data_IF_861695750899
#
_entry.id   IF_861695750899
#
_cell.length_a   1.000
_cell.length_b   1.000
_cell.length_c   1.000
_cell.angle_alpha   90.00
_cell.angle_beta   90.00
_cell.angle_gamma   90.00
#
_symmetry.space_group_name_H-M   'P 1'
#
loop_
_entity.id
_entity.type
_entity.pdbx_description
1 polymer ?
#
# COMPACT_ATOMS: atom_id res chain seq x y z
N UNK A 1 17.85 -0.95 1.45
CA UNK A 1 16.71 -1.15 0.64
C UNK A 1 16.91 -0.04 -0.97
N UNK A 2 16.49 -0.57 -1.82
CA UNK A 2 16.91 0.74 -2.84
C UNK A 2 16.20 0.15 -4.23
N UNK A 3 15.80 0.98 -5.65
CA UNK A 3 14.41 1.10 -6.53
C UNK A 3 14.47 -0.12 -7.07
N UNK A 4 15.77 -1.24 -7.71
CA UNK A 4 15.66 -2.61 -7.88
C UNK A 4 14.73 -3.01 -7.02
N UNK A 5 15.10 -3.18 -5.70
CA UNK A 5 14.80 -4.47 -5.14
C UNK A 5 12.66 -4.13 -4.75
N UNK A 6 12.64 -2.78 -4.80
CA UNK A 6 10.78 -2.47 -4.74
C UNK A 6 10.44 -2.62 -5.79
N UNK A 7 11.14 -2.34 -7.29
CA UNK A 7 10.45 -2.56 -8.59
C UNK A 7 9.78 -4.29 -8.88
N UNK A 8 10.95 -5.10 -8.25
CA UNK A 8 10.88 -6.67 -8.21
C UNK A 8 10.19 -7.05 -7.43
N UNK A 9 9.73 -6.46 -5.62
CA UNK A 9 9.02 -6.93 -4.77
C UNK A 9 7.58 -6.53 -5.35
N UNK A 10 6.95 -4.55 -6.01
CA UNK A 10 5.67 -4.72 -6.57
C UNK A 10 5.35 -5.58 -7.63
N UNK A 11 6.34 -6.06 -8.84
CA UNK A 11 5.99 -6.67 -9.60
C UNK A 11 5.17 -8.15 -9.14
N UNK A 12 6.20 -9.06 -8.28
CA UNK A 12 6.10 -10.11 -8.02
C UNK A 12 4.73 -9.58 -7.09
N UNK A 13 4.66 -9.14 -6.35
CA UNK A 13 3.39 -8.77 -5.19
C UNK A 13 1.63 -8.62 -6.21
N UNK A 14 2.11 -7.52 -7.71
CA UNK A 14 1.47 -7.85 -8.43
C UNK A 14 1.14 -9.08 -9.25
N UNK A 15 1.96 -9.76 -9.93
CA UNK A 15 1.38 -10.84 -10.15
C UNK A 15 0.59 -11.77 -9.62
N UNK A 16 1.20 -11.99 -8.22
CA UNK A 16 0.42 -12.22 -6.94
C UNK A 16 -0.84 -11.94 -7.00
N UNK A 17 -1.10 -10.97 -6.96
CA UNK A 17 -2.31 -10.39 -6.70
C UNK A 17 -3.50 -11.06 -7.37
N UNK A 18 -2.95 -10.40 -8.95
CA UNK A 18 -3.63 -10.94 -10.45
C UNK A 18 -4.17 -12.58 -10.38
N UNK A 19 -3.35 -13.38 -9.57
CA UNK A 19 -3.76 -14.37 -9.77
C UNK A 19 -5.28 -15.14 -9.12
N UNK A 20 -4.83 -14.32 -7.64
CA UNK A 20 -6.03 -14.64 -6.51
C UNK A 20 -7.16 -13.44 -7.06
N UNK A 21 -7.08 -12.70 -7.39
CA UNK A 21 -8.22 -11.33 -7.84
C UNK A 21 -8.70 -11.40 -9.37
N UNK A 22 -9.31 -12.14 -10.10
CA UNK A 22 -10.04 -11.89 -11.27
C UNK A 22 -10.82 -11.28 -12.05
N UNK A 23 -11.86 -10.86 -10.75
CA UNK A 23 -12.41 -9.84 -10.59
C UNK A 23 -11.80 -8.22 -10.49
N UNK A 24 -12.92 -7.47 -10.97
CA UNK A 24 -12.04 -6.06 -11.63
C UNK A 24 -12.18 -5.24 -10.13
N UNK A 25 -13.72 -5.32 -9.02
CA UNK A 25 -13.70 -4.98 -8.09
C UNK A 25 -12.97 -4.91 -7.34
N UNK A 26 -11.94 -5.76 -6.93
CA UNK A 26 -10.60 -5.64 -6.51
C UNK A 26 -8.99 -5.26 -7.00
N UNK A 27 -9.42 -4.35 -8.27
CA UNK A 27 -8.46 -4.10 -8.93
C UNK A 27 -7.93 -2.76 -8.74
N UNK A 28 -7.65 -2.91 -7.17
CA UNK A 28 -6.76 -1.87 -6.57
C UNK A 28 -5.66 -1.81 -5.29
N UNK A 29 -4.71 -0.77 -4.91
CA UNK A 29 -3.56 -1.39 -3.98
C UNK A 29 -4.16 0.34 -2.96
N UNK A 30 -4.08 0.10 -1.66
CA UNK A 30 -3.72 1.50 -0.68
C UNK A 30 -2.55 1.67 -0.72
N UNK A 31 -1.64 2.11 -0.68
CA UNK A 31 -0.24 2.53 -0.50
C UNK A 31 -0.25 3.57 0.18
N UNK A 32 1.02 3.46 1.75
CA UNK A 32 0.95 4.87 2.26
C UNK A 32 2.61 4.34 2.77
N UNK A 33 3.03 5.74 3.22
CA UNK A 33 4.66 5.71 3.63
C UNK A 33 4.88 6.37 4.81
N UNK A 34 6.27 5.95 5.68
CA UNK A 34 6.82 7.44 6.32
C UNK A 34 7.81 8.30 6.25
N UNK A 35 8.01 9.36 6.99
CA UNK A 35 8.93 10.33 6.41
C UNK A 35 10.18 9.99 6.66
N UNK A 36 10.64 8.84 6.16
CA UNK A 36 12.60 8.12 6.37
C UNK A 36 12.85 8.70 4.96
N UNK A 37 13.48 8.31 4.87
CA UNK A 37 14.24 9.25 3.43
C UNK A 37 14.14 8.05 2.18
N UNK A 38 13.83 7.99 0.83
CA UNK A 38 12.93 7.60 -0.10
C UNK A 38 11.51 6.96 0.37
N UNK A 39 11.35 6.89 1.36
CA UNK A 39 9.63 6.24 1.86
C UNK A 39 8.70 6.66 0.76
N UNK A 40 8.61 8.02 0.29
CA UNK A 40 7.34 8.38 -0.65
C UNK A 40 8.18 7.74 -1.88
N UNK A 41 9.38 7.89 -2.65
CA UNK A 41 10.01 7.90 -4.10
C UNK A 41 9.36 5.78 -3.89
N UNK A 42 9.43 5.32 -3.13
CA UNK A 42 9.68 4.00 -3.25
C UNK A 42 7.92 3.70 -3.18
N UNK A 43 6.95 4.14 -2.53
CA UNK A 43 5.83 4.40 -2.88
C UNK A 43 4.93 4.33 -3.77
N UNK A 44 5.89 5.50 -5.02
CA UNK A 44 4.95 5.91 -5.78
C UNK A 44 5.62 4.73 -6.94
N UNK A 45 7.07 4.48 -6.65
CA UNK A 45 7.34 3.04 -7.31
C UNK A 45 6.34 1.86 -7.71
N UNK A 46 6.08 1.76 -6.53
CA UNK A 46 5.15 0.69 -6.16
C UNK A 46 3.69 0.93 -7.12
N UNK A 47 3.08 1.99 -6.67
CA UNK A 47 1.99 2.79 -7.47
C UNK A 47 2.17 2.37 -8.85
N UNK A 48 3.32 2.83 -9.41
CA UNK A 48 3.32 2.59 -10.96
C UNK A 48 3.51 1.42 -11.44
N UNK A 49 4.36 0.51 -10.78
CA UNK A 49 4.13 -1.16 -11.01
C UNK A 49 2.13 -1.25 -11.21
N UNK A 50 1.62 -0.86 -10.12
CA UNK A 50 -0.18 -1.54 -10.06
C UNK A 50 -0.89 -0.85 -11.15
N UNK A 51 -0.54 1.04 -11.56
CA UNK A 51 -1.20 1.87 -12.53
C UNK A 51 -1.11 0.88 -13.69
N UNK A 52 0.82 0.70 -14.73
CA UNK A 52 0.95 0.29 -15.62
C UNK A 52 -0.14 -1.57 -15.52
N UNK A 53 0.05 -2.28 -14.74
CA UNK A 53 -1.18 -2.85 -14.43
C UNK A 53 -2.29 -2.82 -14.86
N UNK A 54 -2.58 -1.70 -15.03
CA UNK A 54 -3.96 -1.42 -15.02
C UNK A 54 -4.96 -1.41 -13.69
N UNK A 55 -4.52 -1.49 -12.83
CA UNK A 55 -5.42 -1.52 -10.98
C UNK A 55 -4.76 0.32 -10.94
N UNK A 56 -5.91 0.49 -9.96
CA UNK A 56 -5.91 1.61 -9.55
C UNK A 56 -5.87 1.76 -8.38
N UNK A 57 -4.29 2.60 -8.23
CA UNK A 57 -3.35 2.78 -7.00
C UNK A 57 -3.81 3.97 -6.21
N UNK A 58 -4.14 3.67 -4.86
CA UNK A 58 -4.82 4.51 -3.72
C UNK A 58 -3.72 5.29 -2.62
N UNK A 59 -3.00 6.08 -3.48
CA UNK A 59 -1.48 6.33 -2.46
C UNK A 59 -2.23 7.77 -2.06
N UNK A 60 -1.28 7.89 -0.38
CA UNK A 60 -1.36 8.97 0.08
C UNK A 60 -0.46 9.73 -0.03
N UNK A 61 -0.63 11.38 -0.44
CA UNK A 61 -0.34 12.22 -0.88
C UNK A 61 1.16 12.93 0.21
N UNK A 62 0.87 12.28 1.40
CA UNK A 62 1.89 12.50 2.43
C UNK A 62 1.82 11.49 3.47
N UNK A 63 2.73 11.75 3.85
CA UNK A 63 3.39 10.39 5.07
C UNK A 63 1.97 10.04 5.95
N UNK A 64 1.65 8.64 6.16
CA UNK A 64 0.41 8.41 6.92
C UNK A 64 0.64 7.43 8.06
N UNK A 65 -0.09 7.30 9.06
CA UNK A 65 0.06 6.14 9.86
C UNK A 65 -0.18 4.61 9.25
N UNK A 66 0.83 4.05 9.91
CA UNK A 66 0.44 2.68 9.67
C UNK A 66 -0.97 1.66 9.49
N UNK A 67 -1.77 1.79 10.56
CA UNK A 67 -3.58 1.76 10.33
C UNK A 67 -4.18 2.08 9.37
N UNK A 68 -3.69 3.83 8.84
CA UNK A 68 -4.86 3.46 7.92
C UNK A 68 -4.93 3.01 6.36
N UNK A 69 -3.46 2.38 6.18
CA UNK A 69 -3.28 1.16 5.07
C UNK A 69 -3.69 0.21 5.06
N UNK A 70 -3.81 -0.82 6.31
CA UNK A 70 -4.61 -1.65 6.71
C UNK A 70 -5.89 -1.18 6.72
N UNK A 71 -6.74 -0.19 7.66
CA UNK A 71 -8.13 -0.08 7.39
C UNK A 71 -8.99 0.30 5.98
N UNK A 72 -7.75 0.97 5.00
CA UNK A 72 -8.06 1.55 3.67
C UNK A 72 -8.10 0.25 2.88
N UNK A 73 -7.31 -0.70 3.32
CA UNK A 73 -7.52 -2.00 2.69
C UNK A 73 -8.94 -2.69 2.38
N UNK A 74 -9.41 -3.16 3.87
CA UNK A 74 -10.70 -3.24 4.41
C UNK A 74 -11.97 -2.20 3.81
N UNK A 75 -11.70 -0.84 3.92
CA UNK A 75 -12.87 0.06 3.42
C UNK A 75 -13.17 0.20 1.73
N UNK A 76 -11.97 -0.21 1.15
CA UNK A 76 -12.11 0.10 -0.43
C UNK A 76 -12.07 -1.41 -1.16
N UNK A 77 -12.13 -2.32 -0.97
CA UNK A 77 -11.89 -3.59 -0.45
C UNK A 77 -11.42 -3.88 -1.67
N UNK A 78 -10.20 -3.56 -1.13
CA UNK A 78 -8.43 -3.17 -1.96
C UNK A 78 -8.04 -4.99 -2.24
N UNK A 79 -7.32 -5.37 -2.89
CA UNK A 79 -6.51 -6.71 -3.14
C UNK A 79 -5.70 -7.00 -2.13
N UNK A 80 -4.80 -5.76 -1.76
CA UNK A 80 -4.02 -5.65 -0.94
C UNK A 80 -3.79 -4.27 -0.53
N UNK A 81 -2.48 -4.04 0.99
CA UNK A 81 -2.18 -2.33 1.12
C UNK A 81 -0.86 -2.66 1.02
N UNK A 82 0.31 -1.76 0.71
CA UNK A 82 1.32 -1.49 1.15
C UNK A 82 2.26 -0.19 2.25
N UNK A 83 3.10 -0.67 3.35
CA UNK A 83 3.24 0.97 3.74
C UNK A 83 4.96 0.35 3.77
N UNK A 84 5.63 1.29 3.43
CA UNK A 84 6.83 1.97 3.32
C UNK A 84 6.86 2.12 4.25
N UNK A 85 7.78 1.82 5.47
CA UNK A 85 8.29 1.82 6.92
C UNK A 85 9.12 0.97 7.14
N UNK A 86 10.26 1.20 8.18
CA UNK A 86 10.52 0.71 9.16
C UNK A 86 10.15 0.87 10.39
N UNK A 87 9.13 1.26 11.11
CA UNK A 87 8.53 1.53 12.30
C UNK A 87 9.70 2.46 13.12
N UNK A 88 10.18 1.78 14.12
CA UNK A 88 10.79 2.12 14.80
C UNK A 88 12.68 2.31 15.12
N UNK A 89 12.59 1.04 13.75
CA UNK A 89 14.31 0.96 13.54
C UNK A 89 14.96 2.23 13.34
N UNK A 90 16.75 2.47 13.20
CA UNK A 90 17.46 3.58 12.96
C UNK A 90 16.67 4.06 11.56
N UNK A 91 17.45 5.85 11.73
CA UNK A 91 16.79 6.11 10.69
C UNK A 91 17.56 5.74 8.74
N UNK A 92 18.29 4.94 8.80
CA UNK A 92 19.08 4.85 7.76
C UNK A 92 17.60 3.63 7.34
N UNK A 93 17.69 2.80 8.32
CA UNK A 93 16.79 1.73 7.80
C UNK A 93 15.50 2.14 6.79
N UNK A 94 14.79 1.34 6.08
CA UNK A 94 13.58 1.63 5.85
C UNK A 94 12.77 -0.04 4.93
N UNK A 95 11.91 -0.09 5.23
CA UNK A 95 11.29 -1.35 4.86
C UNK A 95 9.60 -1.58 4.16
N UNK A 96 9.24 -2.49 3.58
CA UNK A 96 8.30 -2.75 3.17
C UNK A 96 6.93 -3.72 3.46
N UNK A 97 6.11 -3.45 4.00
CA UNK A 97 5.04 -4.02 4.85
C UNK A 97 3.83 -4.11 3.88
N UNK A 98 3.30 -5.50 3.91
CA UNK A 98 2.52 -6.00 3.02
C UNK A 98 1.34 -6.07 4.37
N UNK A 99 -0.11 -5.70 3.86
CA UNK A 99 -1.27 -6.17 4.01
C UNK A 99 -2.03 -6.96 2.91
N UNK A 100 -2.79 -8.09 3.42
CA UNK A 100 -3.71 -8.52 2.28
C UNK A 100 -5.22 -8.30 2.42
N UNK A 101 -6.15 -8.52 1.68
CA UNK A 101 -7.18 -7.94 1.44
C UNK A 101 -8.33 -8.33 2.99
N UNK A 102 -8.33 -8.85 3.76
CA UNK A 102 -8.63 -8.66 5.20
C UNK A 102 -8.13 -7.60 6.15
N UNK A 103 -6.99 -6.77 5.49
CA UNK A 103 -6.55 -5.65 5.98
C UNK A 103 -5.74 -5.88 7.12
N UNK A 104 -5.02 -7.50 7.12
CA UNK A 104 -4.38 -8.08 7.91
C UNK A 104 -3.17 -7.90 7.43
N UNK A 105 -1.88 -8.04 8.16
CA UNK A 105 -0.40 -7.67 7.32
C UNK A 105 -0.61 -9.77 7.22
N UNK A 106 0.80 -9.91 6.35
CA UNK A 106 1.09 -10.64 5.40
C UNK A 106 1.15 -12.23 5.91
N UNK A 107 0.71 -13.44 6.50
CA UNK A 107 0.98 -14.85 6.87
C UNK A 107 1.23 -15.97 5.35
N UNK A 108 1.58 -17.29 5.79
CA UNK A 108 1.38 -18.05 5.60
C UNK A 108 -0.26 -18.10 4.84
N UNK A 109 -0.79 -18.01 3.77
CA UNK A 109 0.19 -19.29 2.45
C UNK A 109 0.62 -17.84 1.93
N UNK A 110 0.43 -16.44 1.95
CA UNK A 110 0.38 -15.45 0.84
C UNK A 110 2.06 -15.16 1.03
N UNK A 111 2.58 -14.71 2.16
CA UNK A 111 4.42 -14.64 2.48
C UNK A 111 5.16 -15.49 1.22
N UNK A 112 4.94 -16.53 1.44
CA UNK A 112 5.27 -17.63 0.41
C UNK A 112 5.63 -17.34 -0.98
N UNK A 113 3.66 -17.52 -1.17
CA UNK A 113 3.30 -17.23 -2.96
C UNK A 113 3.74 -15.75 -3.37
N UNK A 114 3.72 -14.46 -2.56
CA UNK A 114 4.24 -13.51 -2.82
C UNK A 114 5.76 -13.57 -3.10
N UNK A 115 6.55 -14.39 -2.38
CA UNK A 115 8.17 -14.17 -2.33
C UNK A 115 8.70 -15.20 -3.39
N UNK A 116 7.64 -16.45 -3.71
CA UNK A 116 7.87 -17.18 -5.47
C UNK A 116 7.61 -16.01 -6.48
N UNK A 117 6.61 -15.41 -6.74
CA UNK A 117 6.03 -14.59 -7.85
C UNK A 117 7.15 -13.47 -8.13
N UNK A 118 7.88 -13.07 -6.90
CA UNK A 118 8.79 -12.33 -6.59
C UNK A 118 10.38 -13.10 -7.25
N UNK A 119 10.53 -13.86 -7.07
CA UNK A 119 11.91 -14.72 -7.88
C UNK A 119 11.23 -14.85 -9.01
N UNK A 120 10.27 -15.14 -9.71
CA UNK A 120 9.58 -15.28 -10.85
C UNK A 120 9.68 -13.72 -12.00
N UNK A 121 9.85 -12.70 -11.06
CA UNK A 121 9.55 -11.51 -11.61
C UNK A 121 10.78 -10.45 -11.55
N UNK A 122 11.92 -11.11 -11.42
CA UNK A 122 13.24 -10.48 -11.32
C UNK A 122 13.53 -9.43 -12.30
N UNK A 123 13.15 -9.40 -13.23
CA UNK A 123 13.30 -8.49 -14.70
C UNK A 123 12.75 -6.76 -14.76
N UNK A 124 12.88 -5.99 -13.82
CA UNK A 124 12.22 -4.84 -14.21
C UNK A 124 11.62 -4.72 -15.50
N UNK A 125 10.60 -4.40 -15.70
CA UNK A 125 10.16 -3.75 -16.66
C UNK A 125 10.23 -2.29 -17.06
N UNK A 126 10.48 -1.96 -18.46
CA UNK A 126 11.22 -0.41 -18.58
C UNK A 126 10.34 0.88 -18.50
N UNK A 127 8.96 -0.09 -18.14
CA UNK A 127 8.03 1.36 -17.62
C UNK A 127 7.77 0.95 -16.31
N UNK A 128 8.72 0.01 -15.39
CA UNK A 128 8.69 0.37 -13.67
C UNK A 128 9.54 1.50 -13.42
N UNK A 129 10.32 2.17 -14.08
CA UNK A 129 11.42 3.03 -13.84
C UNK A 129 10.75 4.48 -14.11
N UNK A 130 11.23 5.19 -12.75
CA UNK A 130 10.95 6.83 -12.70
C UNK A 130 9.61 7.18 -11.99
N UNK A 131 9.05 7.88 -11.73
CA UNK A 131 8.16 8.38 -10.60
C UNK A 131 7.49 9.16 -11.72
N UNK A 132 7.77 9.92 -12.64
CA UNK A 132 7.04 11.24 -13.24
C UNK A 132 5.75 11.50 -13.77
N UNK A 133 4.66 12.04 -13.53
CA UNK A 133 3.59 12.08 -14.02
C UNK A 133 2.79 11.21 -12.93
N UNK A 134 3.21 10.13 -12.05
CA UNK A 134 2.23 9.30 -11.33
C UNK A 134 0.87 10.27 -11.24
N UNK A 135 0.69 11.24 -10.34
CA UNK A 135 -0.05 11.73 -9.72
C UNK A 135 -1.55 12.44 -10.82
N UNK A 136 -0.67 12.16 -12.19
CA UNK A 136 -1.91 12.92 -12.95
C UNK A 136 -2.21 11.79 -13.83
N UNK A 137 -1.98 10.48 -13.51
CA UNK A 137 -2.54 9.27 -14.36
C UNK A 137 -4.13 8.69 -13.26
N UNK A 138 -5.17 8.87 -14.27
CA UNK A 138 -6.54 8.71 -13.49
C UNK A 138 -6.15 7.24 -12.84
N UNK A 139 -5.27 6.72 -12.88
CA UNK A 139 -5.65 4.69 -11.56
C UNK A 139 -5.06 5.52 -10.47
N UNK A 140 -4.07 6.84 -10.41
CA UNK A 140 -3.79 7.25 -9.24
C UNK A 140 -4.99 8.03 -8.31
N UNK A 141 -4.93 7.27 -7.52
CA UNK A 141 -6.04 7.94 -6.22
C UNK A 141 -5.73 8.50 -5.26
N UNK A 142 -5.91 9.68 -4.55
CA UNK A 142 -5.57 9.80 -3.31
C UNK A 142 -6.69 9.39 -2.28
N UNK A 143 -6.39 8.82 -1.32
CA UNK A 143 -7.75 8.13 -0.84
C UNK A 143 -7.92 9.31 0.82
N UNK A 144 -6.76 10.08 1.27
CA UNK A 144 -6.79 10.65 2.34
C UNK A 144 -7.53 11.30 3.14
N UNK A 145 -8.52 12.48 2.43
CA UNK A 145 -9.66 12.80 2.73
C UNK A 145 -10.79 11.75 3.76
N UNK A 146 -10.96 10.43 2.62
CA UNK A 146 -11.78 9.63 2.62
C UNK A 146 -11.34 8.54 4.17
N UNK A 147 -10.47 7.89 3.64
CA UNK A 147 -9.96 7.26 4.85
C UNK A 147 -10.01 8.13 6.21
N UNK A 148 -9.33 9.49 6.45
CA UNK A 148 -9.12 10.27 7.61
C UNK A 148 -10.63 10.27 8.10
N UNK A 149 -11.81 10.62 7.46
CA UNK A 149 -13.12 10.64 8.00
C UNK A 149 -13.20 9.34 8.32
N UNK A 150 -13.77 8.32 7.69
CA UNK A 150 -13.98 7.30 7.88
C UNK A 150 -13.50 6.12 8.83
N UNK A 151 -12.25 6.58 8.97
CA UNK A 151 -10.85 5.93 10.06
C UNK A 151 -11.72 6.39 11.66
N UNK A 152 -12.18 7.80 11.86
CA UNK A 152 -12.60 8.44 12.59
C UNK A 152 -13.46 8.02 13.18
N UNK A 153 -14.92 8.39 12.06
CA UNK A 153 -16.05 7.96 12.24
C UNK A 153 -16.17 6.94 12.88
N UNK A 154 -15.56 5.53 12.63
CA UNK A 154 -15.76 4.10 13.03
C UNK A 154 -14.77 4.07 14.57
N UNK A 155 -13.63 4.93 14.75
CA UNK A 155 -12.90 4.79 15.94
C UNK A 155 -14.16 5.24 17.41
N UNK A 156 -15.18 6.29 16.94
CA UNK A 156 -15.50 6.77 17.34
C UNK A 156 -17.01 5.87 18.61
N UNK A 157 -17.33 5.07 17.48
CA UNK A 157 -18.32 3.54 17.51
C UNK A 157 -17.32 2.49 18.45
N UNK A 158 -16.37 2.96 18.48
CA UNK A 158 -15.23 1.52 19.01
C UNK A 158 -14.67 1.88 20.74
N UNK A 159 -14.67 3.03 21.26
CA UNK A 159 -14.26 3.94 22.07
C UNK A 159 -15.35 3.36 23.18
N UNK A 160 -14.79 2.97 24.05
CA UNK A 160 -15.70 2.15 25.12
C UNK A 160 -16.18 2.98 26.35
N UNK A 161 -15.49 4.29 26.23
CA UNK A 161 -15.78 5.35 26.97
C UNK A 161 -16.32 6.78 26.20
N UNK A 162 -17.56 6.43 26.51
CA UNK A 162 -18.77 7.54 26.00
C UNK A 162 -18.42 9.19 26.47
N UNK A 163 -17.82 9.51 27.31
CA UNK A 163 -17.51 10.32 28.00
C UNK A 163 -16.11 11.35 27.63
N UNK A 164 -15.16 10.69 27.21
CA UNK A 164 -13.60 11.35 26.54
C UNK A 164 -13.45 12.19 25.63
N UNK A 165 -14.48 11.80 24.38
CA UNK A 165 -14.53 12.91 23.23
C UNK A 165 -14.94 14.18 23.47
N UNK A 166 -14.93 14.91 24.56
CA UNK A 166 -15.85 15.89 25.01
C UNK A 166 -14.95 17.28 25.53
N UNK A 167 -13.56 17.27 25.53
CA UNK A 167 -12.75 18.08 25.27
C UNK A 167 -11.93 18.26 24.24
N UNK A 168 -12.73 19.22 22.65
CA UNK A 168 -11.91 19.38 22.16
C UNK A 168 -12.73 20.44 21.82
#
# INVERSE_FOLDING_TARGET
MNDLTVIQTAQGLFAYCQSFFPSSESHSIIIGFDARYNSKKWAYITAKVFIEGGWRALIFRDFCPTPFVSFGVTFFSSACGVMVTASHNPKDDNGYKVFWNNGAQIIPPHDKGISDSIDLSLIPKDSSWGIENIEKNKLCIDPTDEILKSYLAKQKNLCYTPGAGALM
#
